data_IF_018213339252
#
_entry.id   IF_018213339252
#
_cell.length_a   1.000
_cell.length_b   1.000
_cell.length_c   1.000
_cell.angle_alpha   90.00
_cell.angle_beta   90.00
_cell.angle_gamma   90.00
#
_symmetry.space_group_name_H-M   'P 1'
#
loop_
_entity.id
_entity.type
_entity.pdbx_description
1 polymer ?
#
# COMPACT_ATOMS: atom_id res chain seq x y z
N UNK A 1 -15.89 5.57 6.77
CA UNK A 1 -17.07 5.11 6.18
C UNK A 1 -18.34 5.24 5.84
N UNK A 2 -19.21 6.24 6.43
CA UNK A 2 -20.44 6.55 5.98
C UNK A 2 -20.67 7.99 4.89
N UNK A 3 -19.80 8.76 5.22
CA UNK A 3 -19.42 9.64 3.94
C UNK A 3 -18.45 9.08 2.73
N UNK A 4 -17.90 8.51 3.08
CA UNK A 4 -16.58 7.23 2.07
C UNK A 4 -17.92 6.64 1.18
N UNK A 5 -18.44 5.72 2.00
CA UNK A 5 -19.95 4.92 1.24
C UNK A 5 -20.55 5.99 0.68
N UNK A 6 -21.32 7.34 1.42
CA UNK A 6 -22.41 8.27 0.30
C UNK A 6 -21.80 8.65 -0.36
N UNK A 7 -20.08 9.24 -0.64
CA UNK A 7 -19.41 9.58 -1.94
C UNK A 7 -19.76 8.67 -3.16
N UNK A 8 -19.69 7.53 -2.50
CA UNK A 8 -18.85 6.07 -3.47
C UNK A 8 -20.37 6.08 -4.57
N UNK A 9 -21.56 6.12 -3.77
CA UNK A 9 -22.47 5.45 -4.08
C UNK A 9 -22.99 6.78 -5.25
N UNK A 10 -22.95 8.15 -4.63
CA UNK A 10 -23.11 9.53 -5.46
C UNK A 10 -22.51 9.29 -6.71
N UNK A 11 -21.40 9.00 -6.99
CA UNK A 11 -20.42 8.92 -7.89
C UNK A 11 -19.50 7.83 -8.44
N UNK A 12 -19.94 6.30 -8.08
CA UNK A 12 -19.20 5.41 -7.92
C UNK A 12 -17.90 5.40 -9.36
N UNK A 13 -18.57 5.79 -10.44
CA UNK A 13 -17.43 6.00 -11.34
C UNK A 13 -16.12 6.66 -11.22
N UNK A 14 -16.28 8.11 -10.45
CA UNK A 14 -15.36 8.45 -9.43
C UNK A 14 -13.87 7.47 -9.29
N UNK A 15 -14.62 6.27 -8.49
CA UNK A 15 -13.48 5.35 -8.06
C UNK A 15 -13.83 4.31 -8.86
N UNK A 16 -14.51 3.69 -9.51
CA UNK A 16 -13.81 2.79 -10.35
C UNK A 16 -13.08 3.15 -11.07
N UNK A 17 -13.30 4.02 -11.87
CA UNK A 17 -12.06 4.57 -12.31
C UNK A 17 -10.60 4.62 -12.22
N UNK A 18 -10.32 5.67 -11.45
CA UNK A 18 -9.29 5.28 -10.08
C UNK A 18 -9.25 3.84 -9.87
N UNK A 19 -9.72 2.88 -9.50
CA UNK A 19 -9.31 1.29 -9.73
C UNK A 19 -8.90 0.97 -10.93
N UNK A 20 -9.62 1.64 -12.06
CA UNK A 20 -8.99 0.80 -13.17
C UNK A 20 -8.27 1.36 -14.06
N UNK A 21 -7.60 2.83 -13.73
CA UNK A 21 -6.59 2.95 -14.35
C UNK A 21 -4.95 2.60 -13.35
N UNK A 22 -5.78 2.09 -11.78
CA UNK A 22 -4.21 1.74 -11.24
C UNK A 22 -4.66 0.07 -12.05
N UNK A 23 -5.02 -0.71 -12.04
CA UNK A 23 -5.07 -2.07 -12.64
C UNK A 23 -4.45 -1.89 -14.16
N UNK A 24 -4.74 -1.01 -14.89
CA UNK A 24 -4.12 -1.14 -16.09
C UNK A 24 -2.53 -0.31 -16.15
N UNK A 25 -1.82 0.33 -15.30
CA UNK A 25 -0.69 1.31 -15.18
C UNK A 25 -0.01 0.00 -14.79
N UNK A 26 -0.85 -0.79 -13.69
CA UNK A 26 0.04 -2.07 -12.82
C UNK A 26 0.71 -3.36 -13.95
N UNK A 27 -0.49 -3.61 -14.66
CA UNK A 27 -0.52 -4.31 -16.59
C UNK A 27 0.67 -4.11 -17.00
N UNK A 28 0.33 -2.82 -17.17
CA UNK A 28 1.40 -2.41 -18.04
C UNK A 28 3.51 -2.33 -17.52
N UNK A 29 3.46 -1.80 -16.57
CA UNK A 29 4.46 -2.56 -15.40
C UNK A 29 4.96 -3.47 -15.34
N UNK A 30 3.66 -4.45 -15.05
CA UNK A 30 3.75 -6.08 -15.13
C UNK A 30 4.61 -6.22 -16.37
N UNK A 31 3.94 -6.03 -17.49
CA UNK A 31 4.68 -6.12 -18.67
C UNK A 31 5.84 -5.91 -19.01
N UNK A 32 6.41 -4.45 -18.91
CA UNK A 32 7.50 -3.62 -19.00
C UNK A 32 8.74 -4.79 -18.00
N UNK A 33 8.09 -5.21 -16.77
CA UNK A 33 9.02 -5.97 -16.03
C UNK A 33 9.58 -7.83 -16.42
N UNK A 34 8.65 -8.24 -16.60
CA UNK A 34 8.69 -9.16 -17.72
C UNK A 34 9.54 -8.98 -19.58
N UNK A 35 9.38 -7.77 -19.87
CA UNK A 35 10.16 -7.52 -20.87
C UNK A 35 11.99 -7.21 -20.88
N UNK A 36 11.66 -6.74 -19.38
CA UNK A 36 13.35 -6.24 -18.93
C UNK A 36 14.09 -7.94 -18.60
N UNK A 37 13.34 -9.05 -17.94
CA UNK A 37 13.44 -10.25 -17.70
C UNK A 37 13.78 -10.97 -19.17
N UNK A 38 13.20 -10.64 -20.04
CA UNK A 38 12.94 -11.03 -21.35
C UNK A 38 14.72 -10.48 -22.28
N UNK A 39 15.08 -9.64 -21.98
CA UNK A 39 16.48 -9.18 -22.42
C UNK A 39 17.53 -8.96 -21.89
N UNK A 40 17.33 -9.68 -20.41
CA UNK A 40 18.66 -10.62 -19.93
C UNK A 40 18.53 -11.80 -20.10
N UNK A 41 17.55 -12.39 -20.70
CA UNK A 41 17.69 -13.77 -21.25
C UNK A 41 18.21 -13.71 -22.48
N UNK A 42 17.84 -12.75 -23.57
CA UNK A 42 18.55 -12.25 -24.82
C UNK A 42 20.06 -12.45 -24.31
N UNK A 43 20.53 -11.57 -23.50
CA UNK A 43 22.00 -11.37 -23.32
C UNK A 43 22.77 -12.15 -22.60
N UNK A 44 22.26 -13.16 -21.80
CA UNK A 44 23.00 -14.17 -22.08
C UNK A 44 23.02 -15.22 -22.80
N UNK A 45 22.10 -15.23 -23.19
CA UNK A 45 22.14 -16.09 -25.25
C UNK A 45 23.15 -15.56 -25.76
N UNK A 46 23.44 -14.21 -26.07
CA UNK A 46 24.58 -13.88 -26.16
C UNK A 46 25.59 -13.94 -26.26
N UNK A 47 26.22 -13.87 -24.96
CA UNK A 47 27.31 -14.56 -23.80
C UNK A 47 27.68 -15.54 -23.94
N UNK A 48 27.03 -16.64 -24.59
CA UNK A 48 26.84 -18.05 -24.11
C UNK A 48 26.76 -18.69 -22.79
N UNK A 49 25.79 -17.74 -21.89
CA UNK A 49 25.86 -18.52 -20.51
C UNK A 49 24.73 -18.97 -19.94
N UNK A 50 24.79 -20.16 -19.71
CA UNK A 50 23.53 -20.84 -19.47
C UNK A 50 22.67 -20.08 -18.08
N UNK A 51 21.41 -20.33 -18.17
CA UNK A 51 20.56 -19.28 -16.99
C UNK A 51 20.61 -20.64 -15.66
N UNK A 52 21.43 -19.51 -14.48
CA UNK A 52 21.15 -20.17 -13.72
C UNK A 52 20.38 -19.28 -12.22
N UNK A 53 19.71 -19.65 -11.48
CA UNK A 53 19.01 -19.52 -10.63
C UNK A 53 20.04 -19.05 -9.04
N UNK A 54 21.40 -19.79 -9.14
CA UNK A 54 21.79 -19.89 -8.21
C UNK A 54 23.07 -18.89 -8.39
N UNK A 55 23.63 -18.67 -9.76
CA UNK A 55 24.16 -17.43 -10.48
C UNK A 55 24.11 -15.63 -9.99
N UNK A 56 24.88 -15.25 -8.99
CA UNK A 56 25.08 -14.02 -8.29
C UNK A 56 24.55 -13.16 -9.60
N UNK A 57 24.93 -12.90 -10.22
CA UNK A 57 24.77 -12.03 -11.91
C UNK A 57 23.36 -12.25 -11.55
N UNK A 58 22.66 -13.65 -11.41
CA UNK A 58 20.78 -13.71 -12.21
C UNK A 58 19.93 -13.22 -11.05
N UNK A 59 20.45 -13.32 -9.49
CA UNK A 59 19.88 -13.14 -8.22
C UNK A 59 19.73 -11.80 -8.32
N UNK A 60 21.35 -11.38 -8.44
CA UNK A 60 21.25 -9.83 -8.52
C UNK A 60 20.04 -9.17 -9.53
N UNK A 61 20.36 -9.20 -10.70
CA UNK A 61 19.66 -8.60 -11.68
C UNK A 61 17.72 -9.08 -11.59
N UNK A 62 17.52 -10.46 -10.99
CA UNK A 62 16.18 -9.99 -10.28
C UNK A 62 15.78 -9.40 -9.94
N UNK A 63 16.52 -9.51 -8.68
CA UNK A 63 16.23 -8.28 -7.33
C UNK A 63 16.17 -7.21 -8.17
N UNK A 64 17.21 -6.25 -8.48
CA UNK A 64 17.21 -5.17 -9.49
C UNK A 64 15.66 -4.99 -10.31
N UNK A 65 15.00 -6.38 -10.89
CA UNK A 65 13.78 -6.04 -11.51
C UNK A 65 12.84 -5.61 -10.60
N UNK A 66 12.81 -6.45 -9.30
CA UNK A 66 11.71 -6.41 -8.09
C UNK A 66 11.95 -5.50 -7.75
N UNK A 67 13.06 -4.67 -7.42
CA UNK A 67 12.94 -3.50 -6.94
C UNK A 67 12.49 -2.36 -7.83
N UNK A 68 12.44 -2.30 -8.93
CA UNK A 68 11.68 -1.24 -10.19
C UNK A 68 10.35 -1.75 -10.26
N UNK A 69 9.84 -2.73 -10.40
CA UNK A 69 8.32 -3.01 -9.78
C UNK A 69 8.29 -2.54 -8.88
N UNK A 70 8.97 -2.68 -7.81
CA UNK A 70 8.26 -2.50 -6.68
C UNK A 70 7.99 -0.99 -6.67
N UNK A 71 9.28 -0.30 -7.17
CA UNK A 71 9.09 1.41 -7.22
C UNK A 71 8.44 1.95 -7.78
N UNK A 72 7.82 1.74 -9.08
CA UNK A 72 6.70 1.56 -9.77
C UNK A 72 5.22 1.50 -9.28
N UNK A 73 5.25 0.30 -8.60
CA UNK A 73 4.03 -0.35 -7.87
C UNK A 73 3.94 1.10 -6.39
N UNK A 74 4.77 1.55 -6.00
CA UNK A 74 4.33 2.49 -4.56
C UNK A 74 3.92 4.00 -4.99
N UNK A 75 4.35 4.07 -6.74
CA UNK A 75 4.21 5.02 -7.15
C UNK A 75 2.85 5.52 -7.69
N UNK A 76 2.45 3.77 -8.52
CA UNK A 76 0.91 3.72 -8.61
C UNK A 76 -0.30 3.45 -7.08
N UNK A 77 0.08 3.55 -6.29
CA UNK A 77 -0.31 3.24 -5.09
C UNK A 77 -0.54 5.14 -4.32
N UNK A 78 0.30 5.76 -4.59
CA UNK A 78 0.28 6.94 -4.25
C UNK A 78 -0.69 7.87 -4.89
N UNK A 79 -0.76 7.63 -6.21
CA UNK A 79 -1.93 7.87 -7.07
C UNK A 79 -2.69 8.00 -7.01
N UNK A 80 -3.03 6.52 -6.44
CA UNK A 80 -4.46 5.77 -6.26
C UNK A 80 -4.97 6.59 -5.12
N UNK A 81 -3.84 6.55 -3.99
CA UNK A 81 -4.19 7.54 -3.07
C UNK A 81 -5.27 9.31 -3.27
N UNK A 82 -4.52 9.56 -3.77
CA UNK A 82 -4.28 10.88 -4.43
C UNK A 82 -6.20 11.09 -5.19
N UNK A 83 -6.03 10.17 -6.02
CA UNK A 83 -7.63 9.95 -6.76
C UNK A 83 -8.95 9.57 -5.85
N UNK A 84 -8.26 8.80 -5.27
CA UNK A 84 -9.44 8.65 -3.91
C UNK A 84 -9.93 9.56 -3.39
N UNK A 85 -9.33 10.18 -2.53
CA UNK A 85 -8.93 11.67 -2.19
C UNK A 85 -9.82 12.48 -2.87
N UNK A 86 -9.51 12.80 -4.45
CA UNK A 86 -10.10 13.73 -5.82
C UNK A 86 -11.61 13.24 -5.60
N UNK A 87 -12.13 12.10 -6.12
CA UNK A 87 -13.17 11.32 -5.79
C UNK A 87 -14.13 11.61 -4.48
N UNK A 88 -13.25 12.15 -3.47
CA UNK A 88 -14.40 12.66 -2.30
C UNK A 88 -15.38 13.76 -2.23
N UNK A 89 -14.40 14.46 -2.76
CA UNK A 89 -14.66 15.68 -3.27
C UNK A 89 -15.41 16.10 -4.45
N UNK A 90 -15.70 15.23 -5.72
CA UNK A 90 -16.22 14.78 -6.75
C UNK A 90 -15.02 15.41 -8.12
N UNK A 91 -13.85 15.64 -7.93
CA UNK A 91 -13.26 16.31 -8.68
C UNK A 91 -12.78 14.58 -9.66
N UNK A 92 -12.44 15.02 -10.81
CA UNK A 92 -12.45 13.70 -11.92
C UNK A 92 -10.71 13.77 -12.31
N UNK A 93 -10.24 12.91 -12.23
CA UNK A 93 -8.53 12.54 -12.52
C UNK A 93 -8.14 11.70 -14.18
N UNK A 94 -7.70 12.45 -14.77
CA UNK A 94 -7.13 12.17 -16.26
C UNK A 94 -6.02 11.12 -16.01
N UNK A 95 -5.77 10.01 -16.88
CA UNK A 95 -5.03 9.25 -17.11
C UNK A 95 -3.53 9.80 -17.08
N UNK A 96 -3.29 10.57 -17.68
CA UNK A 96 -2.15 11.48 -17.88
C UNK A 96 -1.56 12.45 -16.52
N UNK A 97 -3.11 13.00 -15.58
CA UNK A 97 -2.28 13.25 -14.51
C UNK A 97 -2.24 12.55 -13.29
N UNK A 98 -2.97 11.47 -13.11
CA UNK A 98 -2.61 9.85 -12.33
C UNK A 98 -1.25 9.56 -12.85
N UNK A 99 -0.96 9.05 -13.95
CA UNK A 99 0.29 8.33 -14.14
C UNK A 99 1.62 9.63 -14.03
N UNK A 100 1.27 11.02 -13.93
CA UNK A 100 2.72 11.62 -13.81
C UNK A 100 2.50 11.88 -12.48
N UNK A 101 1.42 11.99 -11.80
CA UNK A 101 1.58 11.61 -10.45
C UNK A 101 2.42 10.41 -9.49
N UNK A 102 2.17 9.49 -10.27
CA UNK A 102 2.69 8.30 -10.11
C UNK A 102 4.31 8.02 -9.55
N UNK A 103 4.75 8.75 -11.28
CA UNK A 103 6.13 8.99 -11.56
C UNK A 103 6.65 9.71 -10.15
N UNK A 104 5.97 10.93 -9.93
CA UNK A 104 6.54 12.01 -9.05
C UNK A 104 7.19 11.28 -7.56
N UNK A 105 5.25 11.00 -7.27
CA UNK A 105 5.49 10.21 -6.00
C UNK A 105 6.20 8.93 -5.80
N UNK A 106 6.79 8.39 -6.98
CA UNK A 106 7.12 7.06 -6.56
C UNK A 106 8.88 7.06 -5.86
N UNK A 107 9.48 7.46 -5.57
CA UNK A 107 10.85 8.06 -4.81
C UNK A 107 10.16 8.20 -3.42
N UNK A 108 8.91 8.55 -2.92
CA UNK A 108 9.18 9.09 -1.58
C UNK A 108 8.35 7.70 -0.96
N UNK A 109 7.22 7.47 -1.61
CA UNK A 109 6.33 5.90 -1.44
C UNK A 109 7.31 5.08 -1.16
N UNK A 110 8.27 4.98 -2.48
CA UNK A 110 9.32 3.69 -2.23
C UNK A 110 10.23 3.81 -1.36
N UNK A 111 10.69 5.03 -0.49
CA UNK A 111 11.40 5.50 0.44
C UNK A 111 10.55 4.99 1.76
N UNK A 112 9.47 4.92 1.82
CA UNK A 112 8.47 4.59 3.04
C UNK A 112 8.86 3.28 3.12
N UNK A 113 8.10 2.81 2.10
CA UNK A 113 7.91 1.28 1.56
C UNK A 113 9.37 0.55 2.49
N UNK A 114 10.83 0.99 1.88
CA UNK A 114 11.58 0.42 2.18
C UNK A 114 12.09 0.37 3.62
N UNK A 115 11.64 1.85 4.24
CA UNK A 115 11.59 1.58 5.91
C UNK A 115 11.07 0.47 6.40
N UNK A 116 10.25 0.88 6.06
CA UNK A 116 8.91 -0.61 6.69
C UNK A 116 9.49 -2.13 5.97
N UNK A 117 9.75 -2.11 5.20
CA UNK A 117 10.56 -3.56 4.95
C UNK A 117 11.42 -3.48 5.16
N UNK A 118 12.46 -2.91 5.68
CA UNK A 118 13.43 -3.06 6.78
C UNK A 118 13.30 -3.56 7.88
N UNK A 119 12.01 -2.56 8.53
CA UNK A 119 11.73 -2.96 9.61
C UNK A 119 11.24 -4.46 10.23
N UNK A 120 10.26 -4.55 8.72
CA UNK A 120 10.12 -6.02 8.80
C UNK A 120 11.12 -7.36 8.93
N UNK A 121 12.12 -6.86 8.10
CA UNK A 121 13.20 -7.49 7.97
C UNK A 121 14.10 -7.74 9.32
N UNK A 122 14.10 -6.49 10.08
CA UNK A 122 14.64 -6.88 11.50
C UNK A 122 14.17 -7.54 12.33
N UNK A 123 12.73 -7.67 12.35
CA UNK A 123 11.65 -8.43 13.19
C UNK A 123 11.59 -9.92 12.86
N UNK A 124 11.01 -9.91 10.90
CA UNK A 124 10.66 -11.62 11.23
C UNK A 124 12.05 -12.31 10.83
N UNK A 125 13.31 -11.35 10.37
CA UNK A 125 14.27 -12.27 9.97
C UNK A 125 14.69 -13.10 10.87
N UNK A 126 14.84 -12.53 12.08
CA UNK A 126 15.20 -13.47 13.44
C UNK A 126 14.20 -14.20 13.90
N UNK A 127 13.33 -14.48 13.34
CA UNK A 127 11.84 -15.51 13.52
C UNK A 127 12.45 -16.28 12.44
N UNK A 128 12.62 -16.30 11.34
CA UNK A 128 12.46 -16.65 10.53
C UNK A 128 13.82 -17.70 10.63
N UNK A 129 15.13 -16.72 10.85
CA UNK A 129 16.73 -17.81 10.73
C UNK A 129 15.83 -18.62 12.28
N UNK A 130 15.61 -18.71 13.23
CA UNK A 130 15.77 -19.59 14.31
C UNK A 130 14.75 -20.63 13.98
N UNK A 131 13.59 -20.76 13.09
CA UNK A 131 12.84 -21.74 12.96
C UNK A 131 13.59 -22.27 11.39
N UNK A 132 14.33 -22.00 10.85
CA UNK A 132 15.08 -22.87 9.35
C UNK A 132 15.77 -23.38 10.02
N UNK A 133 16.99 -22.59 10.95
CA UNK A 133 17.78 -23.39 11.90
C UNK A 133 17.84 -24.09 12.79
N UNK A 134 16.65 -24.66 13.80
CA UNK A 134 16.52 -25.15 15.13
C UNK A 134 15.30 -25.61 14.78
N UNK A 135 14.30 -25.57 14.00
CA UNK A 135 12.46 -25.41 14.59
C UNK A 135 12.02 -26.44 13.05
N UNK A 136 12.35 -26.50 12.47
CA UNK A 136 11.83 -27.45 11.22
C UNK A 136 11.27 -28.66 11.08
N UNK A 137 11.47 -29.14 11.86
CA UNK A 137 11.61 -30.79 12.47
C UNK A 137 10.53 -30.57 13.47
N UNK A 138 9.76 -29.55 14.27
CA UNK A 138 8.91 -29.44 15.12
C UNK A 138 7.71 -29.68 14.87
N UNK A 139 6.54 -30.88 15.37
CA UNK A 139 5.61 -30.45 15.47
C UNK A 139 4.85 -29.29 15.37
N UNK A 140 4.30 -28.77 14.10
CA UNK A 140 2.67 -27.56 14.50
C UNK A 140 3.93 -26.23 14.60
N UNK A 141 5.06 -26.17 14.56
CA UNK A 141 5.82 -25.08 14.15
C UNK A 141 5.51 -24.32 12.87
N UNK A 142 5.71 -24.88 11.59
CA UNK A 142 5.66 -23.97 10.58
C UNK A 142 4.58 -23.33 10.39
N UNK A 143 2.97 -23.50 11.51
CA UNK A 143 1.85 -22.98 11.35
C UNK A 143 2.16 -21.94 12.37
N UNK A 144 2.64 -21.83 13.97
CA UNK A 144 3.08 -20.84 14.53
C UNK A 144 3.89 -20.11 14.43
N UNK A 145 4.91 -20.32 13.25
CA UNK A 145 5.97 -19.29 12.77
C UNK A 145 4.97 -18.82 12.01
N UNK A 146 4.09 -19.10 10.59
CA UNK A 146 3.26 -18.42 10.01
C UNK A 146 2.56 -17.47 10.90
N UNK A 147 1.80 -18.09 11.98
CA UNK A 147 1.02 -16.81 12.61
C UNK A 147 1.94 -15.24 13.05
N UNK A 148 3.08 -16.16 13.77
CA UNK A 148 4.08 -14.93 14.11
C UNK A 148 4.26 -14.18 12.90
N UNK A 149 4.83 -14.44 11.89
CA UNK A 149 4.93 -14.05 10.41
C UNK A 149 3.93 -13.27 10.19
N UNK A 150 2.77 -13.43 9.92
CA UNK A 150 1.47 -12.46 9.69
C UNK A 150 1.55 -11.50 10.62
N UNK A 151 1.38 -11.62 12.03
CA UNK A 151 1.18 -10.46 13.25
C UNK A 151 2.13 -9.66 13.01
N UNK A 152 3.53 -10.02 12.48
CA UNK A 152 4.39 -8.45 12.62
C UNK A 152 4.06 -8.11 11.03
N UNK A 153 3.94 -9.04 10.57
CA UNK A 153 2.93 -8.57 9.09
C UNK A 153 2.64 -7.30 9.07
N UNK A 154 1.45 -7.83 9.70
CA UNK A 154 -0.28 -7.14 10.37
C UNK A 154 0.39 -5.69 10.51
N UNK A 155 1.13 -5.97 11.84
CA UNK A 155 1.26 -4.47 13.20
C UNK A 155 2.53 -3.51 11.80
N UNK A 156 3.09 -4.04 11.13
CA UNK A 156 4.03 -3.27 10.52
C UNK A 156 3.46 -2.51 9.64
N UNK A 157 2.52 -3.17 8.68
CA UNK A 157 2.00 -2.47 7.28
C UNK A 157 0.88 -1.69 8.17
N UNK A 158 0.12 -1.76 9.44
CA UNK A 158 -1.15 -1.08 9.72
C UNK A 158 0.13 0.78 10.09
N UNK A 159 1.11 0.37 11.31
CA UNK A 159 1.27 1.29 11.70
C UNK A 159 2.45 2.63 10.06
N UNK A 160 2.93 1.94 9.20
CA UNK A 160 3.03 2.44 8.03
C UNK A 160 2.05 3.09 6.62
N UNK A 161 0.97 1.86 7.47
CA UNK A 161 -0.23 2.70 6.03
C UNK A 161 -0.69 3.79 6.03
N UNK A 162 -0.90 4.49 7.34
CA UNK A 162 -1.06 6.16 7.81
C UNK A 162 -0.16 7.25 6.96
N UNK A 163 1.55 6.67 7.17
CA UNK A 163 2.35 7.15 6.43
C UNK A 163 2.58 7.33 4.64
N UNK A 164 2.17 6.36 4.16
CA UNK A 164 1.71 5.94 2.95
C UNK A 164 0.84 6.75 1.83
N UNK A 165 -0.53 7.17 3.15
CA UNK A 165 -1.63 7.58 2.88
C UNK A 165 -1.57 9.11 2.78
N UNK A 166 -0.73 9.57 3.80
CA UNK A 166 -0.14 10.95 3.85
C UNK A 166 0.65 11.61 2.60
N UNK A 167 1.59 10.80 2.13
CA UNK A 167 2.78 10.73 1.12
C UNK A 167 1.81 10.82 -0.37
N UNK A 168 0.80 9.76 -0.11
CA UNK A 168 0.01 10.03 -1.69
C UNK A 168 -0.92 10.65 -1.82
N UNK A 169 -1.79 10.82 -0.53
CA UNK A 169 -3.07 11.88 -0.96
C UNK A 169 -2.76 13.19 -0.01
N UNK A 170 -1.76 13.79 0.56
CA UNK A 170 -1.60 14.99 0.75
C UNK A 170 -0.32 15.70 0.46
N UNK A 171 0.40 14.97 -0.27
CA UNK A 171 1.78 15.49 -1.05
C UNK A 171 2.92 15.87 0.15
N UNK A 172 2.52 15.37 1.31
CA UNK A 172 3.25 15.22 2.47
C UNK A 172 4.77 14.85 2.15
N UNK A 173 6.02 15.86 2.92
CA UNK A 173 7.42 14.97 2.02
C UNK A 173 7.59 13.98 3.70
N UNK A 174 8.58 12.82 3.30
CA UNK A 174 9.34 11.82 3.92
C UNK A 174 9.08 12.26 5.33
N UNK A 175 9.50 12.78 5.84
CA UNK A 175 9.24 13.22 7.47
C UNK A 175 8.06 13.72 8.13
N UNK A 176 7.53 14.28 7.63
CA UNK A 176 5.94 14.82 7.61
C UNK A 176 5.16 13.72 7.40
N UNK A 177 5.45 12.82 6.40
CA UNK A 177 4.18 11.86 6.00
C UNK A 177 4.31 10.93 7.01
N UNK A 178 5.77 10.72 8.08
CA UNK A 178 5.70 9.13 9.17
C UNK A 178 5.24 10.26 10.21
N UNK A 179 5.63 11.57 10.23
CA UNK A 179 5.35 11.88 11.82
C UNK A 179 3.78 12.92 12.11
N UNK A 180 3.27 12.31 10.88
CA UNK A 180 1.30 12.86 10.66
C UNK A 180 0.90 11.42 10.74
N UNK A 181 1.36 10.32 10.29
CA UNK A 181 1.36 8.85 9.88
C UNK A 181 1.27 8.58 11.78
N UNK A 182 2.15 8.28 12.61
CA UNK A 182 2.23 8.29 14.01
C UNK A 182 1.23 8.90 14.87
N UNK A 183 1.19 10.11 14.16
CA UNK A 183 0.11 11.09 14.69
C UNK A 183 -1.44 10.56 14.80
N UNK A 184 -1.88 10.07 13.22
CA UNK A 184 -2.93 9.50 13.14
C UNK A 184 -3.24 8.27 14.26
N UNK A 185 -2.56 7.32 14.36
CA UNK A 185 -2.10 6.12 14.84
C UNK A 185 -2.27 6.45 16.32
N UNK A 186 -1.57 7.35 17.09
CA UNK A 186 -1.94 8.25 18.65
C UNK A 186 -3.20 8.79 18.60
N UNK A 187 -3.77 9.64 17.83
CA UNK A 187 -5.22 10.07 18.19
C UNK A 187 -6.67 9.08 17.23
N UNK A 188 -6.19 8.41 16.56
CA UNK A 188 -7.53 7.03 15.94
C UNK A 188 -7.36 6.01 16.07
N UNK A 189 -6.49 5.42 16.50
CA UNK A 189 -5.77 3.90 17.20
C UNK A 189 -6.74 3.17 17.01
N UNK A 190 -8.05 3.01 17.76
CA UNK A 190 -9.27 2.11 17.68
C UNK A 190 -9.78 2.31 16.54
N UNK A 191 -10.10 3.49 16.09
CA UNK A 191 -10.95 3.40 14.56
C UNK A 191 -10.21 2.61 13.35
N UNK A 192 -8.70 3.21 13.39
CA UNK A 192 -7.86 2.96 12.73
C UNK A 192 -7.76 1.78 12.70
N UNK A 193 -7.46 0.63 13.32
CA UNK A 193 -7.51 -0.56 13.85
C UNK A 193 -8.23 -1.46 13.09
N UNK A 194 -9.81 -1.49 13.75
CA UNK A 194 -10.96 -1.78 12.96
C UNK A 194 -10.94 -1.76 11.18
N UNK A 195 -10.83 -0.56 10.91
CA UNK A 195 -10.93 -0.24 9.42
C UNK A 195 -9.32 -0.54 8.91
N UNK A 196 -8.21 -1.21 9.27
CA UNK A 196 -7.60 -2.10 9.26
C UNK A 196 -7.40 -3.33 9.04
N UNK A 197 -8.14 -3.56 9.92
CA UNK A 197 -8.81 -5.08 9.79
C UNK A 197 -9.40 -5.52 8.44
N UNK A 198 -10.55 -4.63 8.41
CA UNK A 198 -11.60 -4.63 7.10
C UNK A 198 -10.22 -4.72 5.91
N UNK A 199 -9.62 -3.80 5.69
CA UNK A 199 -8.64 -3.80 4.47
C UNK A 199 -7.61 -4.64 4.36
N UNK A 200 -7.54 -5.63 5.51
CA UNK A 200 -6.40 -6.50 5.94
C UNK A 200 -7.51 -7.91 5.38
N UNK A 201 -8.55 -8.20 5.65
CA UNK A 201 -9.42 -9.04 5.46
C UNK A 201 -9.87 -8.76 3.31
N UNK A 202 -10.62 -7.64 3.35
CA UNK A 202 -10.66 -7.34 1.94
C UNK A 202 -9.11 -7.80 0.64
N UNK A 203 -8.09 -7.72 0.87
CA UNK A 203 -6.67 -7.62 0.70
C UNK A 203 -6.89 -9.32 0.65
N UNK A 204 -7.13 -10.13 1.83
CA UNK A 204 -7.02 -11.65 1.80
C UNK A 204 -8.15 -12.52 0.89
N UNK A 205 -9.16 -11.44 0.13
CA UNK A 205 -10.19 -11.84 -0.48
C UNK A 205 -9.96 -11.75 -1.92
N UNK A 206 -9.13 -11.00 -2.13
CA UNK A 206 -7.92 -10.78 -3.58
C UNK A 206 -7.52 -12.29 -4.01
N UNK A 207 -7.04 -12.96 -2.93
CA UNK A 207 -6.54 -14.24 -3.33
C UNK A 207 -7.82 -15.16 -3.59
N UNK A 208 -9.00 -15.03 -3.93
CA UNK A 208 -10.41 -15.94 -4.39
C UNK A 208 -10.54 -14.71 -6.01
N UNK A 209 -10.32 -15.50 -7.29
CA UNK A 209 -9.65 -15.08 -8.70
C UNK A 209 -11.21 -13.84 -8.56
N UNK A 210 -12.38 -14.65 -8.41
CA UNK A 210 -13.83 -14.48 -8.69
C UNK A 210 -14.29 -13.27 -7.70
N UNK A 211 -13.68 -12.95 -6.84
CA UNK A 211 -14.24 -12.13 -5.66
C UNK A 211 -12.86 -10.93 -5.59
N UNK A 212 -11.99 -11.18 -6.09
CA UNK A 212 -11.12 -10.27 -6.61
C UNK A 212 -11.36 -8.80 -7.16
N UNK A 213 -12.48 -9.07 -8.49
CA UNK A 213 -13.01 -8.20 -9.11
C UNK A 213 -13.88 -7.09 -8.20
N UNK A 214 -14.95 -7.84 -7.50
CA UNK A 214 -15.47 -7.28 -6.65
C UNK A 214 -15.07 -6.63 -5.09
N UNK A 215 -13.84 -7.13 -4.84
CA UNK A 215 -13.45 -6.08 -3.70
C UNK A 215 -12.63 -4.66 -4.32
N UNK A 216 -11.79 -5.05 -5.68
CA UNK A 216 -11.08 -4.03 -6.56
C UNK A 216 -11.65 -2.92 -6.71
N UNK A 217 -13.01 -3.17 -7.50
CA UNK A 217 -14.29 -1.85 -7.57
C UNK A 217 -14.85 -1.83 -6.51
N UNK A 218 -15.14 -2.41 -5.68
CA UNK A 218 -16.20 -1.73 -5.06
C UNK A 218 -15.50 -1.80 -3.23
N UNK A 219 -14.99 -2.91 -2.94
CA UNK A 219 -14.99 -3.00 -1.34
C UNK A 219 -13.82 -2.00 -1.23
N UNK A 220 -12.29 -1.95 -1.84
CA UNK A 220 -11.51 -1.49 -2.13
C UNK A 220 -11.59 -0.03 -1.60
N UNK A 221 -12.20 0.50 -3.10
CA UNK A 221 -12.22 1.74 -2.78
C UNK A 221 -12.61 2.68 -1.82
N UNK A 222 -14.26 1.90 -1.06
CA UNK A 222 -14.30 2.01 0.20
C UNK A 222 -13.79 2.32 1.56
N UNK A 223 -13.14 1.10 1.28
CA UNK A 223 -12.19 0.78 2.52
C UNK A 223 -11.13 2.13 2.86
N UNK A 224 -10.61 2.02 1.49
CA UNK A 224 -9.12 2.98 1.53
C UNK A 224 -9.50 4.24 1.15
N UNK A 225 -10.98 4.82 0.87
CA UNK A 225 -11.69 6.44 0.90
C UNK A 225 -11.43 6.45 2.82
N UNK A 226 -12.42 5.45 3.13
CA UNK A 226 -12.50 5.85 4.50
C UNK A 226 -11.14 5.46 4.96
N UNK A 227 -9.71 5.41 4.64
CA UNK A 227 -8.97 5.19 5.92
C UNK A 227 -8.01 6.96 5.42
N UNK A 228 -8.12 7.17 4.03
CA UNK A 228 -7.55 8.44 3.42
C UNK A 228 -8.12 9.80 4.62
N UNK A 229 -9.83 9.10 4.78
CA UNK A 229 -10.55 10.11 5.50
C UNK A 229 -9.90 10.37 6.52
N UNK A 230 -9.62 9.10 7.76
CA UNK A 230 -9.42 9.26 8.92
C UNK A 230 -7.61 9.56 9.23
N UNK A 231 -7.33 9.61 8.09
CA UNK A 231 -5.82 10.08 8.27
C UNK A 231 -5.60 11.66 7.97
N UNK A 232 -6.98 12.40 6.61
CA UNK A 232 -6.75 13.58 6.76
C UNK A 232 -7.52 14.02 8.50
N UNK A 233 -8.42 13.76 8.49
CA UNK A 233 -8.76 14.55 10.05
C UNK A 233 -8.67 14.28 11.20
N UNK A 234 -7.29 13.38 10.79
CA UNK A 234 -6.15 13.31 12.58
C UNK A 234 -5.46 14.64 12.35
N UNK A 235 -4.76 14.95 10.66
CA UNK A 235 -3.84 16.45 10.46
C UNK A 235 -4.72 17.20 11.13
N UNK A 236 -5.92 17.63 11.15
CA UNK A 236 -6.96 18.67 11.93
C UNK A 236 -6.32 18.96 13.31
N UNK A 237 -5.95 20.23 13.51
CA UNK A 237 -6.53 20.41 15.03
C UNK A 237 -7.77 19.97 15.16
N UNK A 238 -7.80 19.59 17.02
CA UNK A 238 -9.33 19.32 17.39
C UNK A 238 -10.11 20.93 17.03
N UNK A 239 -11.05 20.86 15.91
CA UNK A 239 -11.68 22.08 16.56
C UNK A 239 -12.75 22.23 17.60
N UNK A 240 -12.14 23.33 18.21
CA UNK A 240 -12.59 24.18 19.65
C UNK A 240 -14.16 23.62 19.23
N UNK A 241 -14.78 21.94 19.80
CA UNK A 241 -16.12 21.97 19.19
C UNK A 241 -16.99 22.58 20.11
N UNK A 242 -18.23 23.74 19.63
CA UNK A 242 -19.08 24.04 19.70
C UNK A 242 -19.49 24.00 21.26
N UNK A 243 -18.76 23.95 22.17
CA UNK A 243 -18.74 24.53 23.66
C UNK A 243 -18.98 26.26 23.90
N UNK A 244 -18.97 27.38 23.09
CA UNK A 244 -18.69 29.01 22.77
C UNK A 244 -20.09 28.68 22.33
N UNK A 245 -20.88 28.13 21.67
CA UNK A 245 -22.16 28.15 21.04
C UNK A 245 -23.46 27.85 22.12
N UNK A 246 -22.86 27.39 23.34
CA UNK A 246 -23.84 26.99 24.27
C UNK A 246 -23.93 27.92 25.44
N UNK A 247 -22.64 28.59 25.50
CA UNK A 247 -22.67 30.19 26.54
C UNK A 247 -22.84 31.23 25.96
N UNK A 248 -23.71 31.19 24.65
CA UNK A 248 -23.81 32.84 23.96
C UNK A 248 -25.76 32.27 23.69
N UNK A 249 -25.91 31.23 24.62
CA UNK A 249 -27.61 30.70 24.19
C UNK A 249 -27.75 31.00 25.48
N UNK A 250 -27.57 30.67 26.95
CA UNK A 250 -27.74 31.04 28.20
C UNK A 250 -27.66 32.19 28.35
#
# INVERSE_FOLDING_TARGET
MKKSFSAYTKNPFLFVWGSLMYVFMLVIFFFAALGLLLVYFIFLSLIGQEFDLQSIPTIVFLVLIGLVFMYFTNGLNAALARTYHAALWREKTTITAFYSYALERAPLNFAIQLLRDLIWVLLAGPVIAIYVLFLTGVPYMDAIVGLVILTITFVIHMVFTPALITAGAFEAGLYSALRHGFNTLRRKHIMFIGLYFLFAIVWLLNFIPFIQLVTIFFLYPIIYSSMVMIVENAGRPPSKSKKHKREEED
#
